data_IF_833153628588
#
_entry.id   IF_833153628588
#
_cell.length_a   1.000
_cell.length_b   1.000
_cell.length_c   1.000
_cell.angle_alpha   90.00
_cell.angle_beta   90.00
_cell.angle_gamma   90.00
#
_symmetry.space_group_name_H-M   'P 1'
#
loop_
_entity.id
_entity.type
_entity.pdbx_description
1 polymer ?
#
# COMPACT_ATOMS: atom_id res chain seq x y z
N UNK A 1 -23.45 11.13 -0.13
CA UNK A 1 -22.31 11.10 0.99
C UNK A 1 -21.09 11.16 -0.01
N UNK A 2 -19.81 11.79 -0.18
CA UNK A 2 -18.44 11.78 -1.00
C UNK A 2 -17.61 10.96 -0.33
N UNK A 3 -16.95 10.06 -1.45
CA UNK A 3 -16.36 9.07 -1.12
C UNK A 3 -14.80 9.86 -1.01
N UNK A 4 -13.91 9.14 -0.69
CA UNK A 4 -12.89 9.55 -0.64
C UNK A 4 -11.82 8.94 -1.74
N UNK A 5 -11.25 9.49 -1.82
CA UNK A 5 -9.64 9.36 -2.56
C UNK A 5 -8.78 7.97 -2.30
N UNK A 6 -8.15 7.09 -3.14
CA UNK A 6 -7.79 5.78 -2.71
C UNK A 6 -6.41 6.00 -1.61
N UNK A 7 -6.06 5.31 -0.99
CA UNK A 7 -5.30 5.39 0.23
C UNK A 7 -5.76 5.64 1.56
N UNK A 8 -4.84 5.09 2.41
CA UNK A 8 -4.75 4.99 3.64
C UNK A 8 -5.34 6.56 4.09
N UNK A 9 -6.18 7.28 4.28
CA UNK A 9 -5.84 8.35 4.16
C UNK A 9 -7.57 8.70 5.19
N UNK A 10 -7.93 9.56 4.19
CA UNK A 10 -9.73 9.71 5.34
C UNK A 10 -10.31 8.72 5.55
N UNK A 11 -10.98 8.03 5.31
CA UNK A 11 -11.58 6.99 6.20
C UNK A 11 -10.98 6.45 6.75
N UNK A 12 -9.61 5.53 6.61
CA UNK A 12 -8.56 4.97 7.60
C UNK A 12 -8.60 5.72 9.28
N UNK A 13 -8.18 7.26 9.01
CA UNK A 13 -8.34 7.91 10.08
C UNK A 13 -9.66 8.30 10.71
N UNK A 14 -10.80 8.38 10.09
CA UNK A 14 -12.00 8.51 10.68
C UNK A 14 -12.40 7.57 11.84
N UNK A 15 -11.77 6.21 10.86
CA UNK A 15 -12.39 4.98 11.97
C UNK A 15 -11.45 4.47 12.84
N UNK A 16 -10.35 4.94 12.99
CA UNK A 16 -8.93 4.72 13.63
C UNK A 16 -8.45 3.19 12.88
N UNK A 17 -8.91 3.26 11.52
CA UNK A 17 -8.27 2.01 11.41
C UNK A 17 -6.98 1.54 10.80
N UNK A 18 -6.19 0.81 11.13
CA UNK A 18 -4.93 0.63 11.00
C UNK A 18 -4.50 -0.78 10.07
N UNK A 19 -5.70 -1.74 9.76
CA UNK A 19 -5.99 -3.00 9.16
C UNK A 19 -4.98 -3.36 8.23
N UNK A 20 -4.73 -2.63 7.17
CA UNK A 20 -4.17 -2.31 5.95
C UNK A 20 -2.45 -2.61 5.98
N UNK A 21 -2.07 -2.12 7.57
CA UNK A 21 -0.85 -2.10 7.89
C UNK A 21 -0.35 -3.21 8.65
N UNK A 22 -1.16 -4.15 8.91
CA UNK A 22 -1.26 -5.28 9.97
C UNK A 22 -0.89 -6.56 8.92
N UNK A 23 0.02 -7.25 9.08
CA UNK A 23 0.64 -8.51 8.61
C UNK A 23 0.50 -8.30 6.95
N UNK A 24 1.15 -6.99 6.69
CA UNK A 24 0.96 -6.73 5.24
C UNK A 24 2.18 -7.42 4.20
N UNK A 25 1.37 -7.63 3.29
CA UNK A 25 2.47 -8.47 1.97
C UNK A 25 2.18 -7.43 0.72
N UNK A 26 2.33 -6.07 1.52
CA UNK A 26 2.69 -4.94 0.33
C UNK A 26 4.03 -5.10 -0.92
N UNK A 27 3.91 -5.76 -2.29
CA UNK A 27 4.65 -5.99 -2.74
C UNK A 27 5.62 -4.19 -3.07
N UNK A 28 6.96 -3.89 -2.98
CA UNK A 28 7.68 -2.57 -3.23
C UNK A 28 8.32 -2.80 -4.91
N UNK A 29 8.32 -1.36 -5.48
CA UNK A 29 8.97 -1.76 -6.69
C UNK A 29 10.05 -0.96 -6.29
N UNK A 30 10.78 -0.94 -7.69
CA UNK A 30 12.49 -0.28 -7.73
C UNK A 30 12.57 0.98 -7.02
N UNK A 31 11.50 1.99 -7.30
CA UNK A 31 11.54 2.93 -7.23
C UNK A 31 10.59 3.36 -6.04
N UNK A 32 9.49 2.69 -5.27
CA UNK A 32 9.53 2.47 -3.63
C UNK A 32 10.42 2.52 -2.60
N UNK A 33 11.85 1.45 -3.32
CA UNK A 33 12.65 1.16 -2.22
C UNK A 33 13.47 2.48 -2.30
N UNK A 34 13.53 3.22 -3.43
CA UNK A 34 14.79 4.28 -3.47
C UNK A 34 14.14 5.29 -2.75
N UNK A 35 13.08 5.58 -3.09
CA UNK A 35 12.24 6.73 -2.45
C UNK A 35 12.25 6.57 -1.23
N UNK A 36 12.06 5.23 -0.23
CA UNK A 36 11.85 5.05 1.34
C UNK A 36 13.39 5.15 2.10
N UNK A 37 14.28 4.80 0.58
CA UNK A 37 16.13 5.04 1.25
C UNK A 37 16.12 6.17 1.03
N UNK A 38 15.73 7.42 0.20
CA UNK A 38 15.91 9.01 0.79
C UNK A 38 15.18 9.47 1.77
N UNK A 39 14.56 8.74 2.85
CA UNK A 39 13.87 8.92 3.58
C UNK A 39 14.71 8.88 4.88
N UNK A 40 15.81 7.84 4.75
CA UNK A 40 16.74 8.18 5.81
C UNK A 40 16.81 6.24 5.85
N UNK A 41 15.46 4.99 5.56
CA UNK A 41 15.57 3.99 5.92
C UNK A 41 16.69 3.01 5.24
N UNK A 42 16.90 1.75 6.01
CA UNK A 42 17.55 0.75 5.05
C UNK A 42 16.74 -0.23 5.20
N UNK A 43 16.88 -0.61 3.40
CA UNK A 43 16.10 -1.60 2.75
C UNK A 43 16.13 -2.92 3.80
N UNK A 44 16.95 -3.04 4.41
CA UNK A 44 16.65 -4.78 5.57
C UNK A 44 16.03 -4.55 6.55
N UNK A 45 15.75 -3.05 6.75
CA UNK A 45 14.89 -2.65 7.64
C UNK A 45 13.28 -2.89 7.72
N UNK A 46 13.00 -2.33 6.41
CA UNK A 46 12.07 -2.38 6.01
C UNK A 46 11.70 -3.40 5.02
N UNK A 47 12.32 -3.92 4.28
CA UNK A 47 12.04 -4.54 3.84
C UNK A 47 12.42 -6.20 4.00
N UNK A 48 11.89 -7.60 2.81
CA UNK A 48 12.14 -8.69 3.02
C UNK A 48 12.17 -8.72 1.32
N UNK A 49 12.78 -10.14 1.05
CA UNK A 49 12.93 -10.84 -0.06
C UNK A 49 14.12 -9.87 -0.65
N UNK A 50 14.30 -10.48 -1.95
CA UNK A 50 15.58 -10.00 -2.75
C UNK A 50 15.06 -9.77 -4.69
N UNK A 51 15.41 -8.33 -4.78
CA UNK A 51 15.63 -7.94 -6.38
C UNK A 51 14.00 -7.25 -6.37
N UNK A 52 13.52 -8.03 -7.71
CA UNK A 52 11.94 -7.69 -7.60
C UNK A 52 10.78 -7.98 -6.86
N UNK A 53 11.17 -8.72 -5.56
CA UNK A 53 9.94 -9.47 -4.76
C UNK A 53 10.25 -9.25 -3.84
N UNK A 54 10.45 -8.03 -3.41
CA UNK A 54 10.70 -7.34 -2.17
C UNK A 54 9.37 -6.93 -1.68
N UNK A 55 9.12 -7.04 -0.74
CA UNK A 55 7.44 -6.69 -0.10
C UNK A 55 8.14 -6.02 1.60
N UNK A 56 7.07 -4.74 1.58
CA UNK A 56 7.27 -4.65 3.29
C UNK A 56 7.73 -5.59 4.60
N UNK A 57 8.58 -5.37 5.08
CA UNK A 57 8.50 -6.09 6.60
C UNK A 57 8.00 -5.47 7.21
N UNK A 58 7.09 -6.70 8.11
CA UNK A 58 6.47 -6.98 9.60
C UNK A 58 7.35 -6.86 11.23
N UNK A 59 6.84 -6.26 11.73
CA UNK A 59 8.19 -6.41 12.88
C UNK A 59 6.17 -6.75 14.11
N UNK A 60 6.08 -7.95 14.55
CA UNK A 60 5.30 -8.01 16.05
C UNK A 60 4.35 -8.00 14.99
N UNK A 61 3.64 -8.38 13.54
CA UNK A 61 2.56 -8.52 12.83
C UNK A 61 2.04 -7.11 12.21
N UNK A 62 2.86 -6.50 12.66
CA UNK A 62 2.70 -4.81 11.77
C UNK A 62 3.85 -4.23 10.76
N UNK A 63 3.25 -3.78 9.77
CA UNK A 63 4.10 -2.93 9.07
C UNK A 63 5.25 -1.82 9.89
N UNK A 64 6.79 -2.62 9.48
CA UNK A 64 7.39 -2.06 10.07
C UNK A 64 7.45 -0.25 10.22
N UNK A 65 6.83 0.50 9.15
CA UNK A 65 6.64 1.76 9.53
C UNK A 65 5.13 2.05 10.12
N UNK A 66 3.94 1.21 10.61
CA UNK A 66 3.31 1.49 10.75
C UNK A 66 3.88 2.04 12.99
N UNK A 67 3.37 3.04 13.49
CA UNK A 67 4.16 3.09 14.47
C UNK A 67 2.62 4.31 15.42
N UNK A 68 2.30 3.71 16.69
CA UNK A 68 1.23 4.26 17.50
C UNK A 68 -0.02 4.73 16.40
N UNK A 69 -0.64 3.80 15.92
CA UNK A 69 -1.98 3.77 14.54
C UNK A 69 -1.29 4.47 13.27
N UNK A 70 -0.21 4.84 12.83
CA UNK A 70 0.05 6.14 11.95
C UNK A 70 2.03 5.13 10.73
N UNK A 71 1.19 5.35 9.96
CA UNK A 71 2.16 5.39 9.27
C UNK A 71 3.30 6.61 9.13
N UNK A 72 4.62 6.35 9.70
CA UNK A 72 5.30 7.34 9.72
C UNK A 72 6.00 7.81 8.50
N UNK A 73 5.81 6.85 7.32
CA UNK A 73 6.19 7.23 5.82
C UNK A 73 5.01 7.75 4.84
N UNK A 74 3.90 8.17 5.54
CA UNK A 74 3.00 8.14 5.11
C UNK A 74 3.15 9.23 3.49
N UNK A 75 3.73 9.86 3.69
CA UNK A 75 3.94 11.02 1.83
C UNK A 75 4.51 10.64 1.08
N UNK A 76 5.47 9.28 1.77
CA UNK A 76 6.19 8.32 0.95
C UNK A 76 6.03 7.00 0.99
N UNK A 77 4.94 6.52 0.98
CA UNK A 77 4.01 5.66 0.64
C UNK A 77 4.79 4.48 -0.70
N UNK A 78 4.72 3.74 -0.04
CA UNK A 78 4.50 2.29 -1.18
C UNK A 78 3.50 2.61 -2.57
N UNK A 79 4.01 2.60 -3.83
CA UNK A 79 2.56 2.64 -4.57
C UNK A 79 1.27 1.84 -4.31
N UNK A 80 2.07 0.93 -4.15
CA UNK A 80 0.40 -0.31 -3.54
C UNK A 80 -0.49 0.71 -2.32
N UNK A 81 0.30 1.19 -1.70
CA UNK A 81 -0.10 1.86 -0.37
C UNK A 81 -0.91 2.98 -1.03
N UNK A 82 -0.85 3.66 -1.76
CA UNK A 82 -1.57 5.12 -1.86
C UNK A 82 -2.96 4.24 -3.08
N UNK A 83 -2.68 3.13 -3.95
CA UNK A 83 -3.90 2.39 -4.46
C UNK A 83 -4.94 2.05 -3.19
N UNK A 84 -4.26 1.01 -2.29
CA UNK A 84 -5.44 0.62 -1.37
C UNK A 84 -6.16 1.26 -0.86
N UNK A 85 -7.68 0.65 -1.30
CA UNK A 85 -8.07 -0.53 -1.26
C UNK A 85 -8.20 -1.33 -2.81
N UNK A 86 -7.68 -0.35 -3.38
CA UNK A 86 -7.47 -0.97 -5.11
C UNK A 86 -6.59 -1.88 -5.07
N UNK A 87 -6.48 -2.89 -5.60
CA UNK A 87 -5.83 -3.98 -5.98
C UNK A 87 -5.81 -4.78 -6.71
N UNK A 88 -4.74 -5.66 -7.33
CA UNK A 88 -4.90 -6.52 -8.89
C UNK A 88 -5.14 -7.69 -8.58
N UNK A 89 -6.65 -8.35 -9.04
CA UNK A 89 -6.58 -9.65 -9.13
C UNK A 89 -6.10 -10.70 -10.23
N UNK A 90 -5.02 -11.12 -9.89
CA UNK A 90 -4.44 -12.27 -10.93
C UNK A 90 -5.31 -12.71 -11.42
N UNK A 91 -5.90 -13.36 -11.04
CA UNK A 91 -7.46 -14.52 -11.66
C UNK A 91 -7.89 -13.74 -12.43
N UNK A 92 -8.55 -12.60 -12.61
CA UNK A 92 -9.19 -11.92 -13.23
C UNK A 92 -8.37 -10.79 -13.92
N UNK A 93 -7.32 -10.73 -13.76
CA UNK A 93 -6.60 -10.18 -14.19
C UNK A 93 -6.82 -8.30 -14.91
N UNK A 94 -6.81 -8.11 -13.43
CA UNK A 94 -7.82 -6.44 -13.12
C UNK A 94 -7.55 -6.30 -11.50
N UNK A 95 -7.88 -4.55 -12.05
CA UNK A 95 -8.11 -4.24 -10.90
C UNK A 95 -9.37 -4.68 -9.96
N UNK A 96 -9.18 -4.53 -8.38
CA UNK A 96 -10.96 -5.12 -7.62
C UNK A 96 -10.36 -4.19 -6.16
N UNK A 97 -11.63 -3.93 -5.49
CA UNK A 97 -11.14 -3.73 -4.35
C UNK A 97 -10.91 -4.71 -3.06
N UNK A 98 -10.37 -4.43 -2.67
CA UNK A 98 -9.87 -5.75 -1.36
C UNK A 98 -10.56 -5.95 -0.24
N UNK A 99 -11.31 -7.60 -0.51
CA UNK A 99 -12.65 -7.21 0.55
C UNK A 99 -12.39 -7.63 1.64
N UNK A 100 -10.66 -7.59 2.35
CA UNK A 100 -10.28 -7.51 3.63
C UNK A 100 -10.33 -5.69 3.86
N UNK A 101 -10.30 -4.70 3.38
CA UNK A 101 -10.53 -3.21 3.70
C UNK A 101 -12.45 -3.27 4.24
N UNK A 102 -12.68 -3.53 5.62
CA UNK A 102 -13.93 -3.08 6.02
C UNK A 102 -14.37 -1.29 5.72
N UNK A 103 -13.82 -0.50 4.96
CA UNK A 103 -13.67 0.58 4.74
C UNK A 103 -13.99 1.02 3.17
N UNK A 104 -13.83 -0.01 2.02
CA UNK A 104 -13.62 -0.52 1.06
C UNK A 104 -15.01 0.60 -0.10
N UNK A 105 -15.84 0.80 0.57
CA UNK A 105 -16.68 1.58 -0.26
C UNK A 105 -17.06 3.01 0.12
N UNK A 106 -16.31 3.68 1.16
CA UNK A 106 -16.16 4.90 0.95
C UNK A 106 -14.76 5.57 0.49
N UNK A 107 -14.04 4.55 -0.62
CA UNK A 107 -13.48 5.18 -1.27
C UNK A 107 -13.66 5.41 -2.63
N UNK A 108 -13.48 6.20 -3.97
CA UNK A 108 -14.09 6.04 -4.98
C UNK A 108 -12.60 5.98 -5.61
N UNK A 109 -12.98 5.06 -6.90
CA UNK A 109 -11.70 4.63 -8.09
C UNK A 109 -11.87 5.93 -8.87
N UNK A 110 -10.85 6.32 -9.21
CA UNK A 110 -10.39 7.81 -10.21
C UNK A 110 -10.17 6.90 -11.47
N UNK A 111 -10.23 7.80 -12.43
CA UNK A 111 -10.39 6.70 -14.15
C UNK A 111 -8.60 6.47 -14.18
N UNK A 112 -7.99 7.43 -13.37
CA UNK A 112 -6.22 7.21 -13.72
C UNK A 112 -6.08 6.14 -12.66
N UNK A 113 -6.32 5.39 -11.67
CA UNK A 113 -6.34 4.84 -10.86
C UNK A 113 -6.04 3.14 -11.20
N UNK A 114 -7.01 2.72 -12.13
CA UNK A 114 -6.71 1.52 -12.73
C UNK A 114 -5.49 1.56 -13.75
N UNK A 115 -5.21 2.73 -14.24
CA UNK A 115 -3.97 2.62 -14.50
C UNK A 115 -2.73 2.96 -14.30
N UNK A 116 -2.40 3.37 -13.01
CA UNK A 116 -1.11 3.36 -12.09
C UNK A 116 -0.95 1.98 -11.93
N UNK A 117 -2.20 1.25 -11.35
CA UNK A 117 -2.15 -0.09 -11.17
C UNK A 117 -1.69 -0.90 -11.60
N UNK A 118 -1.93 -0.91 -13.42
CA UNK A 118 -1.46 -1.37 -14.05
C UNK A 118 0.06 -1.55 -14.39
N UNK A 119 0.00 -0.09 -14.38
CA UNK A 119 1.66 -0.07 -14.24
C UNK A 119 2.90 -0.19 -13.17
N UNK A 120 1.87 0.15 -12.07
CA UNK A 120 2.78 -0.75 -10.63
C UNK A 120 2.57 -2.40 -10.95
N UNK A 121 1.83 -3.08 -11.32
CA UNK A 121 1.73 -4.44 -11.80
C UNK A 121 3.32 -5.02 -12.64
N UNK A 122 3.24 -4.18 -13.69
CA UNK A 122 4.43 -4.08 -14.67
C UNK A 122 5.73 -4.32 -14.17
N UNK A 123 6.34 -3.04 -12.96
CA UNK A 123 6.92 -2.58 -12.43
C UNK A 123 7.41 -3.68 -11.70
N UNK A 124 6.46 -4.40 -10.74
CA UNK A 124 6.95 -5.46 -9.83
C UNK A 124 7.07 -7.01 -10.68
N UNK A 125 7.09 -7.05 -11.92
CA UNK A 125 7.44 -8.38 -12.82
C UNK A 125 8.45 -8.02 -13.75
#
# INVERSE_FOLDING_TARGET
MVKDSLGCGGPCRAHGCDLCCRETRMPLSRVDVARIREQGHRVRDFAQGHGNRRTLRNVEGRCYFLREGICIIYAARPAGCRLYPLVYDEARGRGVMDTCCPHRDEFRVEEGDREALRLLVKELR
#
